data_IF_543984163892
#
_entry.id   IF_543984163892
#
_cell.length_a   1.000
_cell.length_b   1.000
_cell.length_c   1.000
_cell.angle_alpha   90.00
_cell.angle_beta   90.00
_cell.angle_gamma   90.00
#
_symmetry.space_group_name_H-M   'P 1'
#
loop_
_entity.id
_entity.type
_entity.pdbx_description
1 polymer ?
#
# COMPACT_ATOMS: atom_id res chain seq x y z
N UNK A 1 15.78 0.64 -10.18
CA UNK A 1 14.89 0.13 -10.54
C UNK A 1 14.49 -0.86 -9.66
N UNK A 2 14.87 -1.62 -9.33
CA UNK A 2 14.47 -2.94 -8.06
C UNK A 2 14.36 -2.24 -6.80
N UNK A 3 14.88 -1.43 -6.67
CA UNK A 3 14.59 -0.50 -4.97
C UNK A 3 13.23 0.34 -5.37
N UNK A 4 12.93 0.60 -6.23
CA UNK A 4 11.96 1.27 -6.40
C UNK A 4 10.80 0.28 -6.58
N UNK A 5 10.77 -0.54 -6.82
CA UNK A 5 9.31 -1.86 -7.36
C UNK A 5 9.37 -2.39 -5.34
N UNK A 6 10.37 -2.31 -5.04
CA UNK A 6 10.40 -2.98 -3.69
C UNK A 6 9.67 -2.47 -2.94
N UNK A 7 9.98 -0.73 -2.92
CA UNK A 7 9.30 0.25 -1.98
C UNK A 7 8.19 0.67 -1.95
N UNK A 8 7.45 0.70 -3.57
CA UNK A 8 6.23 0.43 -3.66
C UNK A 8 5.39 -0.44 -3.31
N UNK A 9 5.67 -1.75 -3.45
CA UNK A 9 4.79 -3.10 -2.92
C UNK A 9 5.06 -2.99 -1.36
N UNK A 10 6.09 -2.58 -0.94
CA UNK A 10 6.36 -2.90 0.66
C UNK A 10 5.58 -1.73 1.06
N UNK A 11 5.41 -0.70 0.52
CA UNK A 11 4.19 0.31 1.15
C UNK A 11 2.84 0.33 1.23
N UNK A 12 2.60 -0.46 -0.27
CA UNK A 12 1.04 -1.14 -0.45
C UNK A 12 0.62 -2.43 0.37
N UNK A 13 2.08 -3.21 0.72
CA UNK A 13 1.63 -4.51 2.11
C UNK A 13 1.11 -3.75 3.42
N UNK A 14 2.16 -2.84 3.62
CA UNK A 14 2.41 -2.07 4.98
C UNK A 14 1.56 -1.36 5.27
N UNK A 15 0.72 -0.61 4.15
CA UNK A 15 -0.67 -0.04 4.07
C UNK A 15 -1.75 -0.77 4.03
N UNK A 16 -1.65 -1.92 3.85
CA UNK A 16 -3.09 -3.07 3.29
C UNK A 16 -3.97 -2.43 2.35
N UNK A 17 -3.15 -2.15 0.74
CA UNK A 17 -3.33 -1.96 -0.48
C UNK A 17 -3.61 -3.37 -0.87
N UNK A 18 -3.03 -4.01 -0.32
CA UNK A 18 -2.44 -5.60 -0.29
C UNK A 18 -2.34 -6.49 0.50
N UNK A 19 -3.67 -7.30 0.91
CA UNK A 19 -4.17 -8.01 2.21
C UNK A 19 -3.14 -8.95 2.34
N UNK A 20 -3.08 -9.17 3.91
CA UNK A 20 -2.43 -10.50 4.31
C UNK A 20 -3.05 -11.77 3.38
N UNK A 21 -2.06 -12.65 3.07
CA UNK A 21 -2.62 -13.77 2.37
C UNK A 21 -3.06 -13.60 1.45
N UNK A 22 -3.02 -12.18 0.52
CA UNK A 22 -3.20 -11.90 -0.68
C UNK A 22 -2.06 -12.09 -1.95
N UNK A 23 -2.53 -13.30 -2.98
CA UNK A 23 -1.10 -13.41 -3.65
C UNK A 23 -0.66 -12.20 -4.35
N UNK A 24 0.68 -12.05 -4.74
CA UNK A 24 1.13 -10.29 -5.75
C UNK A 24 1.45 -11.31 -7.13
N UNK A 25 1.31 -10.55 -7.99
CA UNK A 25 1.53 -11.11 -9.23
C UNK A 25 2.49 -11.92 -9.76
N UNK A 26 2.26 -12.18 -10.58
CA UNK A 26 3.55 -13.11 -11.11
C UNK A 26 4.50 -12.27 -11.45
N UNK A 27 5.58 -13.11 -11.07
CA UNK A 27 7.46 -12.56 -11.85
C UNK A 27 6.97 -11.97 -13.47
N UNK A 28 6.42 -12.82 -13.87
CA UNK A 28 6.02 -12.44 -15.39
C UNK A 28 4.82 -11.16 -15.79
N UNK A 29 3.81 -11.96 -15.02
CA UNK A 29 2.90 -10.60 -14.98
C UNK A 29 3.68 -9.04 -14.94
N UNK A 30 4.00 -8.91 -13.68
CA UNK A 30 4.57 -7.64 -12.99
C UNK A 30 5.63 -7.38 -14.06
N UNK A 31 6.92 -7.54 -14.10
CA UNK A 31 7.78 -7.60 -15.37
C UNK A 31 7.04 -7.02 -16.58
N UNK A 32 5.95 -7.79 -17.13
CA UNK A 32 5.20 -6.79 -18.57
C UNK A 32 4.83 -5.60 -18.06
N UNK A 33 4.05 -5.70 -16.95
CA UNK A 33 3.01 -4.23 -16.44
C UNK A 33 3.97 -3.18 -16.66
N UNK A 34 5.10 -3.47 -15.81
CA UNK A 34 6.52 -2.48 -15.34
C UNK A 34 7.42 -2.17 -16.53
N UNK A 35 7.25 -2.91 -18.20
CA UNK A 35 8.14 -3.34 -18.58
C UNK A 35 9.60 -3.25 -18.15
N UNK A 36 10.05 -3.91 -17.08
CA UNK A 36 11.81 -4.15 -16.65
C UNK A 36 11.52 -5.59 -16.66
N UNK A 37 12.70 -5.69 -16.73
CA UNK A 37 13.16 -7.70 -16.48
C UNK A 37 12.87 -8.21 -15.43
N UNK A 38 12.60 -9.41 -15.75
CA UNK A 38 12.07 -10.48 -14.84
C UNK A 38 13.38 -10.28 -13.47
N UNK A 39 14.22 -10.02 -13.57
CA UNK A 39 15.38 -10.47 -13.06
C UNK A 39 15.55 -9.14 -11.97
N UNK A 40 14.94 -8.13 -12.22
CA UNK A 40 14.61 -6.86 -11.35
C UNK A 40 13.50 -6.63 -10.55
N UNK A 41 12.44 -7.49 -11.05
CA UNK A 41 11.12 -8.34 -10.08
C UNK A 41 11.34 -8.79 -8.78
N UNK A 42 12.01 -10.22 -10.16
CA UNK A 42 12.89 -11.39 -8.61
C UNK A 42 13.26 -10.83 -7.91
N UNK A 43 14.58 -10.16 -7.82
CA UNK A 43 15.11 -9.25 -6.79
C UNK A 43 14.18 -8.71 -5.75
N UNK A 44 13.45 -7.93 -6.52
CA UNK A 44 12.33 -6.75 -5.60
C UNK A 44 11.82 -8.00 -4.82
N UNK A 45 11.14 -8.34 -5.13
CA UNK A 45 10.09 -9.84 -4.23
C UNK A 45 11.12 -10.68 -3.51
N UNK A 46 12.29 -10.93 -3.66
CA UNK A 46 13.14 -11.75 -2.44
C UNK A 46 13.43 -10.90 -1.56
N UNK A 47 13.58 -9.57 -1.90
CA UNK A 47 13.61 -8.32 -0.83
C UNK A 47 12.96 -8.01 0.19
N UNK A 48 11.19 -8.70 -0.88
CA UNK A 48 9.95 -8.33 0.12
C UNK A 48 9.69 -9.58 1.23
N UNK A 49 10.28 -10.87 0.65
CA UNK A 49 10.68 -12.11 1.26
C UNK A 49 11.75 -11.91 2.61
N UNK A 50 12.76 -11.09 2.17
CA UNK A 50 13.73 -10.99 3.28
C UNK A 50 13.32 -10.17 4.76
N UNK A 51 12.75 -9.45 4.08
CA UNK A 51 11.85 -8.32 5.01
C UNK A 51 10.80 -9.05 5.94
N UNK A 52 10.12 -10.33 5.85
CA UNK A 52 9.20 -10.60 6.21
C UNK A 52 7.47 -10.14 5.45
N UNK A 53 7.80 -9.45 4.68
CA UNK A 53 6.47 -8.50 3.80
C UNK A 53 5.90 -9.59 3.03
N UNK A 54 6.66 -10.92 2.69
CA UNK A 54 6.11 -12.01 1.59
C UNK A 54 6.81 -13.53 1.75
N UNK A 55 6.02 -13.95 1.29
CA UNK A 55 6.81 -15.39 1.45
C UNK A 55 6.78 -16.12 0.08
N UNK A 56 7.39 -17.27 -0.59
CA UNK A 56 7.18 -17.71 -1.86
C UNK A 56 6.83 -19.30 -1.55
N UNK A 57 5.56 -19.56 -1.80
CA UNK A 57 4.75 -20.53 -1.57
C UNK A 57 4.82 -21.92 -2.86
N UNK A 58 5.10 -22.55 -2.62
CA UNK A 58 5.75 -23.80 -3.65
C UNK A 58 4.53 -23.76 -4.51
N UNK A 59 4.10 -23.72 -5.71
CA UNK A 59 3.07 -24.31 -6.69
C UNK A 59 2.02 -22.92 -6.27
N UNK A 60 2.12 -22.14 -5.15
CA UNK A 60 1.22 -20.79 -5.26
C UNK A 60 2.15 -19.49 -5.84
N UNK A 61 3.26 -19.01 -5.65
CA UNK A 61 4.15 -18.42 -6.12
C UNK A 61 4.00 -17.08 -4.70
N UNK A 62 3.83 -16.04 -4.40
CA UNK A 62 4.38 -14.99 -3.62
C UNK A 62 3.12 -14.70 -3.03
N UNK A 63 3.28 -14.38 -1.65
CA UNK A 63 2.10 -13.82 -0.90
C UNK A 63 2.38 -13.34 0.41
N UNK A 64 1.65 -12.55 0.77
CA UNK A 64 1.91 -11.52 1.58
C UNK A 64 1.76 -12.17 2.76
N UNK A 65 2.62 -11.58 3.90
CA UNK A 65 2.40 -12.21 5.29
C UNK A 65 2.06 -11.03 6.03
N UNK A 66 1.81 -11.60 6.84
CA UNK A 66 1.44 -10.96 8.23
C UNK A 66 1.77 -10.37 8.54
N UNK A 67 1.90 -8.28 8.19
CA UNK A 67 2.61 -7.49 9.04
C UNK A 67 2.19 -7.32 10.62
N UNK A 68 3.02 -6.90 11.55
CA UNK A 68 3.49 -7.22 12.93
C UNK A 68 2.37 -6.26 13.16
N UNK A 69 1.21 -5.80 14.13
CA UNK A 69 0.29 -5.05 14.23
C UNK A 69 0.18 -3.48 14.54
N UNK A 70 1.45 -3.32 15.23
CA UNK A 70 2.09 -2.34 15.75
C UNK A 70 2.53 -1.41 14.76
N UNK A 71 3.00 -2.18 13.26
CA UNK A 71 3.87 -1.72 12.41
C UNK A 71 2.63 -1.60 11.14
N UNK A 72 1.61 -2.27 11.45
CA UNK A 72 0.30 -1.93 10.50
C UNK A 72 -0.59 -0.39 10.81
N UNK A 73 -0.28 -0.45 12.24
CA UNK A 73 -0.97 0.69 12.57
C UNK A 73 -0.15 1.78 12.40
N UNK A 74 1.16 1.95 12.80
CA UNK A 74 1.57 3.21 12.62
C UNK A 74 1.81 3.77 10.97
N UNK A 75 1.43 2.65 9.88
CA UNK A 75 1.46 3.08 8.62
C UNK A 75 0.21 3.17 8.25
N UNK A 76 -0.65 2.75 8.72
CA UNK A 76 -2.38 2.95 8.89
C UNK A 76 -2.36 4.74 9.51
N UNK A 77 -1.70 4.73 10.11
CA UNK A 77 -2.06 6.32 10.73
C UNK A 77 -1.19 7.16 9.77
N UNK A 78 0.08 7.02 9.10
CA UNK A 78 0.41 7.88 8.00
C UNK A 78 -0.54 7.96 7.05
N UNK A 79 -0.90 6.71 6.78
CA UNK A 79 -1.54 6.69 5.42
C UNK A 79 -3.61 8.34 5.64
N UNK A 80 -3.71 8.04 6.76
CA UNK A 80 -4.66 8.63 7.65
C UNK A 80 -4.06 10.62 7.18
N UNK A 81 -2.90 10.62 8.12
CA UNK A 81 -2.16 12.07 7.38
C UNK A 81 -2.33 12.28 5.89
N UNK A 82 -1.53 11.25 5.50
CA UNK A 82 -1.48 11.55 3.99
C UNK A 82 -2.70 12.25 2.87
N UNK A 83 -3.88 11.19 3.35
CA UNK A 83 -5.15 11.41 3.01
C UNK A 83 -6.02 12.92 3.96
N UNK A 84 -5.34 13.23 4.85
CA UNK A 84 -5.85 14.80 5.21
C UNK A 84 -5.58 15.35 4.48
N UNK A 85 -3.90 15.64 4.32
CA UNK A 85 -3.46 16.24 2.97
C UNK A 85 -4.10 16.81 2.16
N UNK A 86 -4.23 15.69 1.63
CA UNK A 86 -4.79 15.85 -0.04
C UNK A 86 -6.47 16.61 0.11
N UNK A 87 -7.32 15.78 1.59
CA UNK A 87 -8.51 16.56 1.70
C UNK A 87 -8.31 18.04 1.88
N UNK A 88 -7.34 18.59 2.30
CA UNK A 88 -7.02 20.47 2.90
C UNK A 88 -6.62 20.56 1.96
N UNK A 89 -6.10 20.00 0.86
CA UNK A 89 -5.60 20.56 -0.55
C UNK A 89 -6.38 20.56 -1.39
N UNK A 90 -7.68 19.83 -1.59
CA UNK A 90 -9.05 19.77 -2.09
C UNK A 90 -9.92 20.93 -1.59
N UNK A 91 -10.09 20.28 -0.22
CA UNK A 91 -10.72 21.38 0.23
C UNK A 91 -10.69 23.10 0.18
N UNK A 92 -9.27 23.12 -0.20
CA UNK A 92 -8.90 24.66 -0.05
C UNK A 92 -8.90 24.89 -1.84
N UNK A 93 -8.64 24.39 -2.84
CA UNK A 93 -8.69 24.41 -3.89
C UNK A 93 -10.35 24.62 -4.54
N UNK A 94 -11.15 24.07 -3.85
CA UNK A 94 -13.09 23.91 -3.73
C UNK A 94 -13.79 25.20 -2.94
N UNK A 95 -12.47 26.03 -2.50
CA UNK A 95 -12.57 27.00 -1.35
C UNK A 95 -13.86 26.88 -0.46
N UNK A 96 -13.48 25.81 -0.33
CA UNK A 96 -14.63 25.09 1.28
C UNK A 96 -13.64 26.03 2.27
N UNK A 97 -14.46 26.47 3.37
CA UNK A 97 -13.98 26.40 5.06
C UNK A 97 -13.88 25.33 5.58
N UNK A 98 -13.14 25.33 6.53
CA UNK A 98 -12.63 23.94 7.60
C UNK A 98 -13.83 23.31 8.24
N UNK A 99 -14.72 23.82 8.26
CA UNK A 99 -16.06 23.65 9.11
C UNK A 99 -16.70 22.63 7.95
N UNK A 100 -16.74 23.31 6.47
CA UNK A 100 -17.63 22.23 5.48
C UNK A 100 -16.70 21.16 5.54
N UNK A 101 -15.05 21.05 5.59
CA UNK A 101 -14.33 20.06 5.61
C UNK A 101 -14.59 19.09 6.34
N UNK A 102 -14.51 19.54 7.98
CA UNK A 102 -14.58 18.36 8.69
C UNK A 102 -16.17 17.97 8.95
N UNK A 103 -17.70 18.54 8.66
CA UNK A 103 -18.73 18.33 8.32
C UNK A 103 -18.79 17.29 7.78
N UNK A 104 -18.30 17.53 6.47
CA UNK A 104 -18.33 15.91 5.12
C UNK A 104 -17.37 15.07 6.13
N UNK A 105 -16.09 14.87 6.38
CA UNK A 105 -15.51 13.80 7.12
C UNK A 105 -16.11 13.15 8.01
N UNK A 106 -16.96 14.16 9.50
CA UNK A 106 -17.59 13.28 10.26
C UNK A 106 -19.11 12.89 9.81
N UNK A 107 -19.50 13.12 8.35
CA UNK A 107 -20.93 12.34 8.14
C UNK A 107 -20.20 11.64 7.15
N UNK A 108 -18.94 11.26 6.53
CA UNK A 108 -18.66 9.82 5.96
C UNK A 108 -18.50 8.87 6.88
N UNK A 109 -17.42 9.43 8.45
CA UNK A 109 -17.14 8.65 9.39
C UNK A 109 -18.42 7.85 10.23
N UNK A 110 -19.31 8.39 10.80
CA UNK A 110 -20.79 7.91 10.57
C UNK A 110 -21.83 7.14 9.67
N UNK A 111 -21.57 6.84 8.59
CA UNK A 111 -21.87 6.11 7.64
C UNK A 111 -21.67 4.53 7.55
N UNK A 112 -19.95 4.45 7.92
CA UNK A 112 -19.49 3.30 7.75
C UNK A 112 -18.93 2.79 9.61
N UNK A 113 -19.78 3.33 10.81
CA UNK A 113 -19.74 2.87 12.03
C UNK A 113 -20.82 2.35 12.25
#
# INVERSE_FOLDING_TARGET
MYEQIRAQLSDAIIGGDIAEGEMLPSLRQLAAQLRVSIITVTRAYNELVAMGLASNEHGRGFVVCAVAADHAAAVMADRVTNAISEVVSAGRTARLDMTTVLGKVEAEWMRRG
#
